data_IF_471798647496
#
_entry.id   IF_471798647496
#
_cell.length_a   1.000
_cell.length_b   1.000
_cell.length_c   1.000
_cell.angle_alpha   90.00
_cell.angle_beta   90.00
_cell.angle_gamma   90.00
#
_symmetry.space_group_name_H-M   'P 1'
#
loop_
_entity.id
_entity.type
_entity.pdbx_description
1 polymer ?
#
# COMPACT_ATOMS: atom_id res chain seq x y z
N UNK A 1 0.33 0.94 30.35
CA UNK A 1 -1.46 0.77 30.38
C UNK A 1 -1.87 -0.65 29.84
N UNK A 2 -2.21 -1.28 30.73
CA UNK A 2 -2.98 -2.22 30.87
C UNK A 2 -4.38 -2.31 30.14
N UNK A 3 -4.44 -3.29 28.69
CA UNK A 3 -6.26 -3.01 28.77
C UNK A 3 -6.52 -4.48 28.81
N UNK A 4 -7.86 -4.26 29.34
CA UNK A 4 -8.34 -5.96 30.15
C UNK A 4 -9.67 -6.33 29.25
N UNK A 5 -10.44 -5.12 28.46
CA UNK A 5 -11.74 -5.26 27.68
C UNK A 5 -11.10 -5.12 25.95
N UNK A 6 -11.61 -5.57 25.28
CA UNK A 6 -11.37 -5.79 23.23
C UNK A 6 -11.76 -4.50 22.97
N UNK A 7 -12.42 -3.93 23.34
CA UNK A 7 -13.19 -2.34 22.91
C UNK A 7 -11.76 -1.48 22.77
N UNK A 8 -11.31 -1.73 24.20
CA UNK A 8 -10.30 -0.47 24.41
C UNK A 8 -9.18 -0.56 23.52
N UNK A 9 -8.90 -1.72 22.92
CA UNK A 9 -7.80 -1.49 21.94
C UNK A 9 -7.52 -1.01 20.93
N UNK A 10 -7.08 -0.26 20.55
CA UNK A 10 -6.75 0.65 19.55
C UNK A 10 -6.70 0.07 18.27
N UNK A 11 -7.46 0.70 17.27
CA UNK A 11 -7.55 0.23 16.08
C UNK A 11 -6.93 0.78 15.20
N UNK A 12 -6.14 0.08 13.89
CA UNK A 12 -5.05 0.98 13.36
C UNK A 12 -6.23 1.76 12.27
N UNK A 13 -6.95 1.15 12.46
CA UNK A 13 -8.23 1.63 11.05
C UNK A 13 -9.76 2.33 12.01
N UNK A 14 -10.73 2.86 11.27
CA UNK A 14 -11.99 3.36 12.14
C UNK A 14 -13.10 3.02 11.15
N UNK A 15 -13.46 3.46 10.19
CA UNK A 15 -14.66 3.38 9.75
C UNK A 15 -14.71 3.06 8.44
N UNK A 16 -13.18 3.21 7.49
CA UNK A 16 -13.08 2.99 6.12
C UNK A 16 -11.93 1.68 6.00
N UNK A 17 -12.73 0.23 5.99
CA UNK A 17 -11.48 -0.83 5.75
C UNK A 17 -12.29 -1.80 4.81
N UNK A 18 -12.10 -1.11 3.37
CA UNK A 18 -12.59 -1.59 2.13
C UNK A 18 -11.86 -2.71 1.96
N UNK A 19 -12.45 -3.63 1.08
CA UNK A 19 -11.41 -5.08 0.77
C UNK A 19 -11.79 -5.15 -0.93
N UNK A 20 -11.27 -5.58 -2.10
CA UNK A 20 -11.25 -6.43 -2.71
C UNK A 20 -10.59 -6.83 -3.67
N UNK A 21 -10.98 -7.70 -4.12
CA UNK A 21 -10.01 -8.64 -5.45
C UNK A 21 -9.88 -7.78 -6.71
N UNK A 22 -8.60 -7.64 -6.69
CA UNK A 22 -8.04 -6.97 -7.68
C UNK A 22 -7.26 -7.95 -8.74
N UNK A 23 -7.87 -8.26 -10.00
CA UNK A 23 -7.50 -9.32 -11.10
C UNK A 23 -5.97 -8.55 -11.15
N UNK A 24 -5.27 -8.68 -11.29
CA UNK A 24 -3.55 -8.68 -11.98
C UNK A 24 -3.57 -7.88 -13.38
N UNK A 25 -4.55 -8.57 -14.05
CA UNK A 25 -4.60 -8.29 -15.68
C UNK A 25 -5.20 -6.71 -15.66
N UNK A 26 -5.69 -5.65 -14.34
CA UNK A 26 -6.51 -4.96 -14.57
C UNK A 26 -5.48 -3.71 -13.47
N UNK A 27 -4.29 -4.32 -13.02
CA UNK A 27 -3.47 -3.22 -12.12
C UNK A 27 -2.98 -2.22 -12.56
N UNK A 28 -2.13 -2.97 -13.95
CA UNK A 28 -1.57 -1.43 -14.56
C UNK A 28 -2.83 -0.37 -14.88
N UNK A 29 -3.55 -0.23 -15.58
CA UNK A 29 -4.78 0.04 -16.09
C UNK A 29 -5.14 1.20 -14.75
N UNK A 30 -5.74 0.03 -13.82
CA UNK A 30 -5.76 1.09 -12.46
C UNK A 30 -5.17 1.95 -11.96
N UNK A 31 -3.84 1.80 -12.13
CA UNK A 31 -3.11 2.24 -11.17
C UNK A 31 -3.03 3.91 -12.08
N UNK A 32 -2.72 3.64 -13.50
CA UNK A 32 -2.49 4.39 -14.39
C UNK A 32 -3.57 5.50 -14.55
N UNK A 33 -5.05 4.90 -14.02
CA UNK A 33 -6.02 5.91 -14.37
C UNK A 33 -6.11 6.55 -12.78
N UNK A 34 -5.82 5.54 -11.85
CA UNK A 34 -5.76 6.34 -10.71
C UNK A 34 -4.79 8.00 -10.19
N UNK A 35 -3.35 7.17 -10.40
CA UNK A 35 -2.48 8.07 -10.91
C UNK A 35 -2.75 9.71 -11.47
N UNK A 36 -3.78 9.50 -12.90
CA UNK A 36 -3.55 10.81 -13.30
C UNK A 36 -5.24 11.53 -12.91
N UNK A 37 -6.08 10.83 -12.18
CA UNK A 37 -7.78 11.34 -11.60
C UNK A 37 -7.57 11.42 -10.51
N UNK A 38 -7.12 11.15 -9.57
CA UNK A 38 -7.14 10.51 -8.10
C UNK A 38 -5.67 10.76 -7.14
N UNK A 39 -4.91 11.39 -7.86
CA UNK A 39 -3.54 11.56 -7.17
C UNK A 39 -2.83 10.96 -6.68
N UNK A 40 -3.23 9.62 -6.95
CA UNK A 40 -2.55 8.21 -6.38
C UNK A 40 -0.98 8.40 -6.59
N UNK A 41 -0.03 7.85 -5.45
CA UNK A 41 0.82 8.24 -5.44
C UNK A 41 1.32 6.71 -4.43
N UNK A 42 2.30 5.65 -5.62
CA UNK A 42 2.91 4.72 -5.09
C UNK A 42 3.86 4.69 -4.06
N UNK A 43 4.38 5.72 -4.12
CA UNK A 43 6.13 6.00 -3.41
C UNK A 43 5.72 7.15 -2.86
N UNK A 44 5.24 7.46 -1.76
CA UNK A 44 5.05 8.16 -0.72
C UNK A 44 6.86 8.53 0.05
N UNK A 45 6.90 9.94 0.32
CA UNK A 45 7.97 10.56 0.43
C UNK A 45 8.75 9.60 2.09
N UNK A 46 7.42 8.70 2.46
CA UNK A 46 8.44 8.27 3.62
C UNK A 46 8.93 6.99 3.41
N UNK A 47 8.53 6.04 2.53
CA UNK A 47 8.45 5.10 1.85
C UNK A 47 10.35 5.36 0.74
N UNK A 48 10.84 3.95 1.01
CA UNK A 48 12.41 3.71 0.36
C UNK A 48 12.26 3.61 -1.18
N UNK A 49 10.98 3.87 -1.50
CA UNK A 49 10.84 3.61 -3.57
C UNK A 49 10.81 1.98 -3.46
N UNK A 50 11.09 1.46 -4.61
CA UNK A 50 11.18 0.42 -5.17
C UNK A 50 12.68 -0.09 -5.38
N UNK A 51 12.85 -1.38 -4.74
CA UNK A 51 14.16 -2.11 -3.63
C UNK A 51 14.24 -3.65 -4.69
N UNK A 52 13.26 -3.94 -5.07
CA UNK A 52 13.24 -5.64 -5.77
C UNK A 52 14.03 -5.22 -6.89
N UNK A 53 15.06 -6.33 -6.96
CA UNK A 53 15.67 -6.60 -8.35
C UNK A 53 14.71 -7.32 -9.33
N UNK A 54 15.05 -7.84 -9.96
CA UNK A 54 14.26 -8.52 -11.30
C UNK A 54 13.71 -9.79 -10.96
N UNK A 55 15.22 -10.47 -10.36
CA UNK A 55 14.99 -11.69 -9.43
C UNK A 55 14.01 -12.03 -8.56
N UNK A 56 14.21 -10.89 -7.87
CA UNK A 56 12.87 -11.27 -6.58
C UNK A 56 11.69 -10.98 -7.11
N UNK A 57 11.05 -10.09 -7.84
CA UNK A 57 10.09 -9.76 -8.52
C UNK A 57 9.69 -11.22 -9.42
N UNK A 58 10.12 -11.77 -10.26
CA UNK A 58 10.17 -12.90 -10.75
C UNK A 58 9.99 -13.84 -9.70
N UNK A 59 10.93 -14.45 -8.97
CA UNK A 59 10.57 -15.28 -7.80
C UNK A 59 9.15 -15.05 -6.89
N UNK A 60 8.65 -14.15 -6.85
CA UNK A 60 7.34 -13.54 -6.35
C UNK A 60 6.40 -13.94 -7.05
N UNK A 61 6.53 -13.35 -8.32
CA UNK A 61 5.20 -13.56 -9.31
C UNK A 61 5.20 -15.01 -9.69
N UNK A 62 6.08 -15.92 -9.58
CA UNK A 62 6.09 -17.65 -9.55
C UNK A 62 5.68 -18.11 -8.46
N UNK A 63 6.13 -17.82 -7.32
CA UNK A 63 4.93 -17.67 -5.97
C UNK A 63 3.48 -17.80 -5.90
N UNK A 64 3.29 -16.40 -6.37
CA UNK A 64 1.77 -16.08 -6.13
C UNK A 64 1.33 -17.00 -7.69
N UNK A 65 1.87 -16.88 -8.46
CA UNK A 65 1.14 -17.68 -9.79
C UNK A 65 0.47 -19.17 -9.31
N UNK A 66 1.13 -19.37 -8.61
CA UNK A 66 1.50 -21.16 -8.04
C UNK A 66 0.50 -21.21 -6.83
N UNK A 67 -0.37 -20.21 -6.74
CA UNK A 67 -1.84 -20.04 -5.77
C UNK A 67 -1.28 -19.87 -4.45
N UNK A 68 0.43 -19.34 -4.42
CA UNK A 68 0.74 -18.59 -2.86
C UNK A 68 0.38 -17.28 -2.21
N UNK A 69 -0.51 -17.29 -1.03
CA UNK A 69 -0.94 -16.86 -0.31
C UNK A 69 -0.29 -15.70 0.16
N UNK A 70 0.79 -15.64 0.86
CA UNK A 70 1.61 -14.77 1.53
C UNK A 70 1.76 -13.71 0.38
N UNK A 71 1.76 -12.30 0.84
CA UNK A 71 2.30 -10.90 -0.09
C UNK A 71 0.91 -10.87 -1.01
N UNK A 72 -0.43 -11.30 -1.04
CA UNK A 72 -1.34 -10.79 -1.60
C UNK A 72 -1.91 -9.65 -1.20
N UNK A 73 -1.69 -8.65 0.18
CA UNK A 73 -2.08 -7.83 0.61
C UNK A 73 -1.62 -6.28 0.15
N UNK A 74 -2.28 -5.61 -0.21
CA UNK A 74 -1.82 -4.41 -1.19
C UNK A 74 -2.63 -3.37 -0.14
N UNK A 75 -2.14 -2.05 0.55
CA UNK A 75 -2.34 -1.56 1.36
C UNK A 75 -2.55 -0.25 0.97
N UNK A 76 -3.63 0.59 0.77
CA UNK A 76 -3.63 2.24 0.24
C UNK A 76 -4.46 3.00 1.43
N UNK A 77 -4.28 3.91 1.51
CA UNK A 77 -5.04 5.51 1.94
C UNK A 77 -5.23 5.96 1.24
N UNK A 78 -6.88 6.38 1.24
CA UNK A 78 -7.67 7.69 0.68
C UNK A 78 -8.27 8.30 1.39
N UNK A 79 -8.14 9.35 1.96
CA UNK A 79 -8.78 9.97 2.74
C UNK A 79 -10.26 10.44 2.52
N UNK A 80 -10.35 10.83 1.02
CA UNK A 80 -11.62 11.02 0.72
C UNK A 80 -12.68 9.64 0.04
N UNK A 81 -12.09 8.36 0.85
CA UNK A 81 -12.64 6.99 0.47
C UNK A 81 -14.48 7.35 1.24
N UNK A 82 -15.48 6.96 0.93
CA UNK A 82 -16.54 7.03 1.14
C UNK A 82 -16.36 7.83 1.96
N UNK A 83 -16.65 8.88 2.10
CA UNK A 83 -16.40 10.55 2.76
C UNK A 83 -16.64 11.49 1.18
N UNK A 84 -17.90 11.82 1.02
CA UNK A 84 -18.17 12.65 -0.12
C UNK A 84 -18.45 14.14 0.53
N UNK A 85 -18.11 13.90 1.96
CA UNK A 85 -18.77 15.32 2.26
C UNK A 85 -17.01 15.98 2.82
N UNK A 86 -16.15 14.96 2.74
CA UNK A 86 -14.57 15.73 3.62
C UNK A 86 -14.15 16.51 2.95
N UNK A 87 -14.32 17.76 3.71
CA UNK A 87 -13.52 19.26 3.30
C UNK A 87 -11.79 19.11 4.06
N UNK A 88 -10.89 19.20 3.54
CA UNK A 88 -9.66 19.66 3.81
C UNK A 88 -9.52 21.02 4.13
N UNK A 89 -10.45 21.36 5.11
CA UNK A 89 -10.12 22.66 5.94
C UNK A 89 -9.37 23.09 6.80
N UNK A 90 -8.13 22.04 7.17
CA UNK A 90 -7.45 22.26 8.38
C UNK A 90 -6.10 21.96 7.44
N UNK A 91 -4.75 22.87 7.60
CA UNK A 91 -3.91 22.64 7.79
C UNK A 91 -3.12 20.50 8.11
N UNK A 92 -3.66 20.24 8.70
CA UNK A 92 -3.30 18.88 9.22
C UNK A 92 -4.11 17.72 8.54
N UNK A 93 -4.97 18.26 7.49
CA UNK A 93 -6.28 17.55 6.28
C UNK A 93 -4.81 16.61 6.03
N UNK A 94 -5.10 15.40 5.85
CA UNK A 94 -4.07 14.57 4.71
C UNK A 94 -5.06 14.57 3.47
N UNK A 95 -4.35 14.54 2.07
CA UNK A 95 -5.23 14.68 0.67
C UNK A 95 -4.88 13.83 -0.28
N UNK A 96 -3.89 13.18 0.33
CA UNK A 96 -2.88 12.36 -0.96
C UNK A 96 -3.76 10.56 -0.78
N UNK A 97 -3.97 10.42 -2.03
CA UNK A 97 -3.83 9.12 -2.29
C UNK A 97 -2.90 8.50 -2.03
N UNK A 98 -2.38 7.32 -1.36
CA UNK A 98 -1.42 6.52 -1.33
C UNK A 98 -1.04 5.33 -1.18
N UNK A 99 -0.19 4.57 -1.71
CA UNK A 99 0.06 3.38 -1.46
C UNK A 99 0.86 3.42 -0.09
N UNK A 100 0.72 2.59 0.65
CA UNK A 100 1.16 2.06 2.20
C UNK A 100 1.96 1.10 2.44
N UNK A 101 1.19 -0.11 1.86
CA UNK A 101 2.10 -1.08 1.63
C UNK A 101 1.94 -1.96 0.56
N UNK A 102 3.13 -2.35 -0.24
CA UNK A 102 2.71 -3.43 -1.56
C UNK A 102 3.46 -2.57 -2.70
N UNK A 103 4.10 -1.70 -3.38
CA UNK A 103 4.79 -0.96 -3.65
C UNK A 103 5.66 -2.06 -4.70
N UNK A 104 6.90 -2.74 -4.14
CA UNK A 104 7.01 -4.05 -4.72
C UNK A 104 6.41 -4.82 -5.42
N UNK A 105 5.17 -5.60 -4.97
CA UNK A 105 4.49 -5.94 -5.52
C UNK A 105 3.50 -5.51 -6.91
N UNK A 106 3.59 -4.43 -6.90
CA UNK A 106 2.34 -3.60 -7.52
C UNK A 106 3.19 -3.81 -9.35
N UNK A 107 4.18 -3.20 -8.62
CA UNK A 107 5.81 -2.70 -9.96
C UNK A 107 6.22 -4.36 -10.33
N UNK A 108 6.06 -5.13 -9.81
CA UNK A 108 6.31 -6.72 -10.42
C UNK A 108 5.11 -6.95 -11.19
N UNK A 109 3.98 -6.95 -10.51
CA UNK A 109 3.03 -7.34 -11.62
C UNK A 109 2.68 -6.26 -12.90
N UNK A 110 2.88 -4.70 -12.72
CA UNK A 110 2.96 -3.90 -13.95
C UNK A 110 4.02 -4.56 -14.77
N UNK A 111 4.93 -4.57 -14.34
CA UNK A 111 6.01 -4.84 -15.31
C UNK A 111 5.80 -6.31 -16.11
N UNK A 112 5.06 -7.63 -15.07
CA UNK A 112 4.96 -8.44 -16.12
C UNK A 112 3.87 -8.49 -16.92
N UNK A 113 2.75 -7.82 -16.69
CA UNK A 113 1.41 -7.43 -17.41
C UNK A 113 2.12 -6.81 -18.54
N UNK A 114 2.63 -5.50 -18.37
CA UNK A 114 3.67 -4.72 -19.85
C UNK A 114 5.11 -5.29 -20.47
N UNK A 115 4.83 -6.75 -20.61
CA UNK A 115 5.62 -7.47 -20.68
C UNK A 115 7.06 -7.10 -20.76
N UNK A 116 7.69 -6.73 -19.67
CA UNK A 116 9.04 -6.10 -19.41
C UNK A 116 10.14 -7.43 -18.66
N UNK A 117 9.19 -7.90 -18.11
CA UNK A 117 9.99 -9.68 -16.90
C UNK A 117 9.41 -10.86 -17.87
N UNK A 118 9.82 -11.26 -17.35
CA UNK A 118 9.42 -13.28 -17.57
C UNK A 118 9.21 -13.94 -16.14
N UNK A 119 8.46 -14.51 -16.59
CA UNK A 119 7.97 -14.91 -15.39
C UNK A 119 7.67 -16.59 -15.75
N UNK A 120 8.03 -17.97 -15.29
CA UNK A 120 8.54 -19.29 -15.42
C UNK A 120 9.16 -19.35 -17.35
N UNK A 121 9.96 -18.14 -17.13
CA UNK A 121 10.52 -18.40 -18.65
C UNK A 121 9.66 -17.63 -20.05
N UNK A 122 8.41 -17.05 -19.56
CA UNK A 122 7.63 -16.49 -20.71
C UNK A 122 7.11 -14.72 -20.37
N UNK A 123 7.38 -14.14 -21.08
CA UNK A 123 6.49 -12.51 -20.80
C UNK A 123 4.91 -13.29 -21.33
N UNK A 124 4.26 -12.06 -20.38
CA UNK A 124 2.82 -12.31 -20.54
C UNK A 124 2.18 -12.68 -21.84
N UNK A 125 2.23 -11.86 -23.16
CA UNK A 125 2.02 -12.07 -24.08
C UNK A 125 2.13 -12.92 -24.80
N UNK A 126 2.82 -14.13 -24.37
CA UNK A 126 3.51 -15.55 -24.94
C UNK A 126 2.37 -16.27 -24.33
N UNK A 127 1.58 -16.32 -22.92
CA UNK A 127 0.73 -17.64 -22.77
C UNK A 127 -0.62 -17.33 -23.31
N UNK A 128 -1.05 -18.17 -23.99
CA UNK A 128 -2.09 -18.85 -24.70
C UNK A 128 -3.33 -19.04 -23.98
N UNK A 129 -3.73 -19.16 -22.67
CA UNK A 129 -4.42 -19.22 -21.76
C UNK A 129 -4.53 -17.55 -21.01
N UNK A 130 -4.43 -16.59 -21.34
CA UNK A 130 -4.53 -15.39 -20.31
C UNK A 130 -5.80 -15.29 -19.38
N UNK A 131 -7.01 -15.70 -19.80
CA UNK A 131 -8.04 -15.94 -18.55
C UNK A 131 -8.17 -17.22 -17.30
N UNK A 132 -7.29 -17.59 -17.94
CA UNK A 132 -6.72 -18.68 -16.56
C UNK A 132 -6.48 -17.80 -15.64
N UNK A 133 -5.59 -16.93 -15.95
CA UNK A 133 -5.34 -15.70 -14.38
C UNK A 133 -6.42 -15.35 -13.63
N UNK A 134 -7.59 -15.29 -14.15
CA UNK A 134 -8.63 -15.26 -12.94
C UNK A 134 -8.80 -15.63 -11.43
N UNK A 135 -7.88 -16.93 -11.08
CA UNK A 135 -8.56 -17.41 -9.70
C UNK A 135 -7.14 -16.38 -9.39
N UNK A 136 -6.25 -15.51 -9.64
CA UNK A 136 -4.99 -14.84 -9.02
C UNK A 136 -5.68 -13.14 -8.58
N UNK A 137 -6.21 -12.95 -7.73
CA UNK A 137 -5.89 -12.00 -7.45
C UNK A 137 -5.02 -10.97 -6.29
N UNK A 138 -4.61 -9.49 -6.40
CA UNK A 138 -4.27 -9.03 -5.24
C UNK A 138 -5.25 -8.58 -4.46
N UNK A 139 -5.18 -8.66 -2.87
CA UNK A 139 -6.56 -7.64 -2.43
C UNK A 139 -6.23 -6.56 -1.86
N UNK A 140 -6.79 -5.47 -1.95
CA UNK A 140 -6.38 -4.24 -2.22
C UNK A 140 -7.57 -3.74 -0.96
N UNK A 141 -7.04 -3.51 0.45
CA UNK A 141 -7.42 -2.60 1.05
C UNK A 141 -7.34 -1.09 1.13
N UNK A 142 -8.37 -0.32 1.43
CA UNK A 142 -8.37 1.03 1.16
C UNK A 142 -8.66 1.41 2.66
N UNK A 143 -8.13 2.11 3.20
CA UNK A 143 -8.77 3.48 4.34
C UNK A 143 -8.99 4.45 4.09
N UNK A 144 -9.13 5.23 4.75
CA UNK A 144 -9.61 7.03 5.10
C UNK A 144 -9.10 7.71 6.12
N UNK A 145 -7.40 7.03 6.55
CA UNK A 145 -7.46 7.99 7.30
C UNK A 145 -7.06 9.66 7.24
N UNK A 146 -7.53 10.33 8.07
CA UNK A 146 -7.39 11.74 8.00
C UNK A 146 -6.19 12.85 7.97
N UNK A 147 -5.15 12.37 9.07
CA UNK A 147 -3.88 13.01 9.08
C UNK A 147 -3.04 12.13 8.84
N UNK A 148 -1.73 13.16 8.14
CA UNK A 148 -0.69 12.17 7.82
C UNK A 148 0.15 11.35 9.26
N UNK A 149 -0.18 11.90 10.25
CA UNK A 149 0.23 11.33 11.45
C UNK A 149 -0.25 10.22 11.44
N UNK A 150 -1.36 9.99 11.87
CA UNK A 150 -2.40 8.75 11.61
C UNK A 150 -1.72 7.42 10.13
N UNK A 151 -1.75 7.74 9.42
CA UNK A 151 -0.85 7.21 8.02
C UNK A 151 0.69 6.96 8.75
N UNK A 152 1.68 7.52 9.25
CA UNK A 152 2.81 7.12 9.27
C UNK A 152 2.87 6.34 10.60
N UNK A 153 2.03 6.33 11.53
CA UNK A 153 1.45 5.39 12.74
C UNK A 153 1.26 4.19 12.06
N UNK A 154 0.56 4.04 11.30
CA UNK A 154 -0.35 2.77 10.55
C UNK A 154 0.51 1.94 9.86
N UNK A 155 1.27 3.08 8.77
CA UNK A 155 3.01 2.31 8.14
C UNK A 155 3.82 1.65 9.71
N UNK A 156 4.04 2.05 10.20
CA UNK A 156 5.00 1.78 11.72
C UNK A 156 4.45 0.72 12.03
N UNK A 157 3.16 0.52 12.59
CA UNK A 157 2.54 -0.44 13.14
C UNK A 157 2.22 -1.92 12.31
N UNK A 158 2.26 -1.18 10.89
CA UNK A 158 2.31 -2.58 9.82
C UNK A 158 3.61 -3.71 10.03
N UNK A 159 4.80 -2.44 10.13
CA UNK A 159 5.90 -2.74 9.74
C UNK A 159 6.93 -3.67 11.10
N UNK A 160 6.09 -2.95 12.18
CA UNK A 160 6.41 -4.03 13.24
C UNK A 160 5.87 -5.12 13.92
N UNK A 161 5.20 -5.85 12.68
CA UNK A 161 4.33 -6.70 13.07
C UNK A 161 5.20 -8.40 12.23
N UNK A 162 5.99 -7.21 10.83
CA UNK A 162 6.17 -8.58 9.77
C UNK A 162 7.41 -9.03 9.68
N UNK A 163 7.97 -8.69 8.33
CA UNK A 163 9.40 -8.64 7.79
C UNK A 163 9.84 -7.54 7.75
N UNK A 164 11.07 -6.60 9.02
CA UNK A 164 11.44 -5.60 9.32
C UNK A 164 11.91 -4.82 7.89
N UNK A 165 11.58 -3.50 7.91
CA UNK A 165 11.91 -2.82 7.32
C UNK A 165 13.45 -2.32 7.81
N UNK A 166 14.25 -1.63 7.37
CA UNK A 166 15.46 -0.98 8.02
C UNK A 166 15.73 -0.15 8.70
N UNK A 167 16.12 -0.93 10.08
CA UNK A 167 16.01 0.18 11.17
C UNK A 167 16.49 1.97 10.79
N UNK A 168 16.74 1.93 10.04
CA UNK A 168 17.14 3.78 9.40
C UNK A 168 15.77 3.85 8.66
N UNK A 169 15.40 3.25 8.27
CA UNK A 169 13.48 3.60 7.51
C UNK A 169 12.34 4.09 9.08
N UNK A 170 12.56 3.00 9.72
CA UNK A 170 11.80 3.12 11.00
C UNK A 170 12.07 4.04 11.66
N UNK A 171 12.86 4.44 11.98
CA UNK A 171 13.67 5.85 12.11
C UNK A 171 13.66 6.77 12.05
N UNK A 172 13.57 7.37 10.23
CA UNK A 172 13.31 8.13 9.67
C UNK A 172 11.61 8.75 10.16
N UNK A 173 11.03 7.18 10.39
CA UNK A 173 9.67 7.90 9.85
C UNK A 173 9.05 7.83 11.12
N UNK A 174 9.54 7.00 12.65
CA UNK A 174 9.31 7.55 13.83
C UNK A 174 9.82 9.42 14.16
N UNK A 175 11.00 10.00 13.51
CA UNK A 175 11.22 11.35 13.48
C UNK A 175 10.64 12.21 12.61
N UNK A 176 9.77 11.70 11.56
CA UNK A 176 8.49 12.61 10.71
C UNK A 176 7.36 12.78 12.06
N UNK A 177 7.02 11.97 12.82
CA UNK A 177 6.05 12.33 13.25
C UNK A 177 6.59 12.89 14.95
N UNK A 178 7.76 12.52 15.36
CA UNK A 178 8.27 13.42 16.71
C UNK A 178 8.40 15.18 15.97
N UNK A 179 8.48 15.26 14.39
CA UNK A 179 8.98 16.40 14.68
C UNK A 179 7.36 17.18 14.40
N UNK A 180 6.54 16.65 13.89
CA UNK A 180 4.67 17.15 13.78
C UNK A 180 4.35 17.40 14.96
N UNK A 181 4.87 16.43 16.14
CA UNK A 181 4.41 16.89 17.69
C UNK A 181 5.06 18.02 18.11
N UNK A 182 6.20 18.50 17.69
CA UNK A 182 6.81 19.25 18.15
C UNK A 182 6.15 20.82 17.95
N UNK A 183 5.93 20.59 16.41
CA UNK A 183 5.66 21.98 15.50
C UNK A 183 3.99 22.72 15.89
N UNK A 184 3.40 21.27 16.48
CA UNK A 184 2.45 21.05 17.45
C UNK A 184 1.99 22.25 18.52
N UNK A 185 2.63 22.12 19.75
CA UNK A 185 3.51 22.37 21.05
C UNK A 185 4.06 24.32 20.52
N UNK A 186 4.55 24.23 19.47
CA UNK A 186 4.95 25.42 19.40
C UNK A 186 4.20 26.33 18.75
N UNK A 187 2.73 26.26 18.13
CA UNK A 187 1.94 27.03 17.41
C UNK A 187 0.87 27.22 18.36
N UNK A 188 0.67 26.94 19.91
CA UNK A 188 0.19 27.14 20.76
C UNK A 188 0.60 28.03 21.96
#
# INVERSE_FOLDING_TARGET
MKITKFADIPQFTRDANYQVNMDIRRIPAWIEENEKENGLQLNPAFQRGHIWNEEQQTLWLEFFLKGGQSGKHIYFNDPFWMDWNYETTDAESYKDFICVDGLQRLTAVQRFINNEIKVFGSYYKEYEDPRSLNANGLIFHVNNLKTEKEVLQWYLDMNSGGTPHSPEEIERVRKMIDDMEVDKKNCM
#
